data_IF_894501792207
#
_entry.id   IF_894501792207
#
_cell.length_a   1.000
_cell.length_b   1.000
_cell.length_c   1.000
_cell.angle_alpha   90.00
_cell.angle_beta   90.00
_cell.angle_gamma   90.00
#
_symmetry.space_group_name_H-M   'P 1'
#
loop_
_entity.id
_entity.type
_entity.pdbx_description
1 polymer ?
#
# COMPACT_ATOMS: atom_id res chain seq x y z
N UNK A 1 -8.94 -83.63 10.45
CA UNK A 1 -7.42 -83.16 11.13
C UNK A 1 -7.49 -81.60 10.98
N UNK A 2 -7.89 -81.23 12.26
CA UNK A 2 -7.65 -79.82 12.75
C UNK A 2 -7.62 -78.37 11.57
N UNK A 3 -7.94 -77.27 11.89
CA UNK A 3 -8.82 -76.71 13.33
C UNK A 3 -8.45 -75.26 12.72
N UNK A 4 -9.34 -74.26 13.48
CA UNK A 4 -9.28 -72.91 14.00
C UNK A 4 -9.42 -71.80 12.68
N UNK A 5 -9.98 -70.59 12.78
CA UNK A 5 -10.33 -70.17 14.13
C UNK A 5 -11.40 -69.17 13.47
N UNK A 6 -12.30 -68.58 14.30
CA UNK A 6 -13.19 -67.03 14.14
C UNK A 6 -12.67 -66.51 15.12
N UNK A 7 -12.95 -65.39 14.72
CA UNK A 7 -12.39 -63.66 15.62
C UNK A 7 -11.24 -62.96 14.18
N UNK A 8 -12.24 -61.76 13.98
CA UNK A 8 -13.10 -60.66 14.94
C UNK A 8 -14.37 -59.93 14.11
N UNK A 9 -15.22 -59.83 13.99
CA UNK A 9 -16.48 -59.00 13.71
C UNK A 9 -16.67 -58.82 14.93
N UNK A 10 -16.29 -57.64 15.31
CA UNK A 10 -16.51 -56.41 16.36
C UNK A 10 -15.42 -55.30 17.22
N UNK A 11 -14.60 -54.66 16.25
CA UNK A 11 -14.27 -53.30 16.74
C UNK A 11 -13.94 -52.55 15.73
N UNK A 12 -15.16 -52.01 14.55
CA UNK A 12 -15.24 -51.87 13.89
C UNK A 12 -16.77 -50.21 13.90
N UNK A 13 -17.41 -50.99 15.08
CA UNK A 13 -18.39 -49.87 14.63
C UNK A 13 -18.96 -48.97 16.37
N UNK A 14 -17.82 -48.71 17.05
CA UNK A 14 -18.27 -47.76 17.74
C UNK A 14 -17.01 -46.65 17.82
N UNK A 15 -16.38 -46.79 16.32
CA UNK A 15 -15.75 -45.28 16.17
C UNK A 15 -16.60 -44.06 15.62
N UNK A 16 -17.62 -44.53 14.61
CA UNK A 16 -18.53 -43.91 14.21
C UNK A 16 -19.47 -42.73 14.54
N UNK A 17 -19.38 -42.73 16.31
CA UNK A 17 -20.62 -41.62 16.61
C UNK A 17 -19.89 -41.42 17.57
N UNK A 18 -18.67 -40.92 17.68
CA UNK A 18 -17.22 -40.02 18.00
C UNK A 18 -17.18 -38.81 17.33
N UNK A 19 -17.36 -38.55 16.24
CA UNK A 19 -16.39 -38.00 15.09
C UNK A 19 -17.91 -36.57 14.27
N UNK A 20 -19.04 -36.43 14.72
CA UNK A 20 -19.91 -35.30 14.20
C UNK A 20 -20.30 -34.17 15.45
N UNK A 21 -19.68 -34.39 16.14
CA UNK A 21 -19.56 -32.94 17.30
C UNK A 21 -18.06 -32.02 17.36
N UNK A 22 -17.56 -32.27 16.41
CA UNK A 22 -16.55 -31.35 16.41
C UNK A 22 -16.18 -30.29 15.82
N UNK A 23 -16.96 -29.91 14.84
CA UNK A 23 -16.87 -28.82 13.81
C UNK A 23 -17.61 -27.53 13.52
N UNK A 24 -18.52 -27.14 15.11
CA UNK A 24 -19.16 -26.23 15.22
C UNK A 24 -18.87 -25.58 16.59
N UNK A 25 -17.72 -25.08 16.16
CA UNK A 25 -17.41 -24.22 17.98
C UNK A 25 -15.79 -23.48 18.18
N UNK A 26 -15.82 -22.19 17.09
CA UNK A 26 -14.91 -21.28 17.18
C UNK A 26 -15.13 -20.08 16.27
N UNK A 27 -16.28 -19.53 17.33
CA UNK A 27 -16.81 -18.00 16.96
C UNK A 27 -17.28 -17.11 17.62
N UNK A 28 -16.62 -17.28 19.33
CA UNK A 28 -17.21 -16.09 20.45
C UNK A 28 -16.40 -15.28 21.03
N UNK A 29 -16.32 -14.19 21.59
CA UNK A 29 -15.69 -13.31 22.65
C UNK A 29 -17.25 -12.98 23.64
N UNK A 30 -17.09 -13.56 24.49
CA UNK A 30 -18.27 -12.93 25.82
C UNK A 30 -17.52 -11.71 26.65
N UNK A 31 -18.51 -11.35 27.27
CA UNK A 31 -18.30 -9.52 27.47
C UNK A 31 -17.77 -9.34 28.59
N UNK A 32 -17.26 -8.37 29.35
CA UNK A 32 -16.83 -7.58 30.20
C UNK A 32 -16.13 -6.24 30.06
N UNK A 33 -15.98 -5.20 30.73
CA UNK A 33 -16.27 -4.62 31.22
C UNK A 33 -17.25 -3.12 30.78
N UNK A 34 -18.28 -2.69 31.71
CA UNK A 34 -19.28 -1.74 31.73
C UNK A 34 -18.32 -0.77 32.95
N UNK A 35 -18.27 0.51 32.69
CA UNK A 35 -18.81 1.40 33.61
C UNK A 35 -17.76 2.06 35.09
N UNK A 36 -17.30 2.92 34.64
CA UNK A 36 -17.72 4.00 36.21
C UNK A 36 -17.74 5.34 35.34
N UNK A 37 -19.14 6.10 35.44
CA UNK A 37 -18.90 7.53 35.84
C UNK A 37 -19.18 8.30 36.91
N UNK A 38 -19.13 9.09 37.12
CA UNK A 38 -19.29 10.72 37.89
C UNK A 38 -17.85 11.00 39.45
N UNK A 39 -17.48 11.75 39.44
CA UNK A 39 -17.99 12.88 40.45
C UNK A 39 -18.00 14.05 40.83
N UNK A 40 -18.65 14.93 40.23
CA UNK A 40 -18.23 16.52 40.27
C UNK A 40 -17.70 16.97 41.78
N UNK A 41 -16.82 17.78 41.46
CA UNK A 41 -16.80 18.48 43.07
C UNK A 41 -15.93 20.48 42.25
N UNK A 42 -16.95 20.81 42.70
CA UNK A 42 -17.25 22.32 42.53
C UNK A 42 -16.49 23.22 43.75
N UNK A 43 -15.41 23.52 43.32
CA UNK A 43 -14.93 24.82 44.27
C UNK A 43 -14.39 26.25 44.02
N UNK A 44 -15.36 27.17 43.62
CA UNK A 44 -14.58 28.21 43.42
C UNK A 44 -13.58 28.98 44.30
N UNK A 45 -12.82 29.58 43.71
CA UNK A 45 -12.36 30.88 44.10
C UNK A 45 -11.34 32.45 43.84
N UNK A 46 -11.36 33.10 43.48
CA UNK A 46 -10.28 33.91 43.53
C UNK A 46 -9.11 34.30 42.74
N UNK A 47 -9.12 35.17 41.63
CA UNK A 47 -8.44 36.56 41.76
C UNK A 47 -7.77 36.93 42.49
N UNK A 48 -6.50 37.34 42.48
CA UNK A 48 -5.94 38.44 43.03
C UNK A 48 -4.69 38.87 42.34
N UNK A 49 -5.14 39.75 41.27
CA UNK A 49 -3.83 40.96 41.13
C UNK A 49 -3.31 41.50 41.55
N UNK A 50 -1.97 41.79 42.05
CA UNK A 50 -0.86 42.63 42.62
C UNK A 50 0.23 43.00 41.67
N UNK A 51 0.22 44.34 41.31
CA UNK A 51 0.67 45.20 40.77
C UNK A 51 1.95 45.32 41.54
N UNK A 52 3.50 45.37 40.27
CA UNK A 52 3.90 45.84 40.75
C UNK A 52 5.08 45.97 39.46
N UNK A 53 5.67 47.20 38.88
CA UNK A 53 6.24 48.49 38.88
C UNK A 53 7.48 48.74 37.62
N UNK A 54 6.60 49.30 36.88
CA UNK A 54 7.63 49.65 35.49
C UNK A 54 8.87 49.99 35.73
N UNK A 55 9.76 49.16 35.61
CA UNK A 55 11.48 49.81 35.43
C UNK A 55 12.29 48.88 34.47
N UNK A 56 12.97 49.86 33.46
CA UNK A 56 13.65 48.99 32.59
C UNK A 56 13.51 48.52 31.07
N UNK A 57 13.03 49.31 30.30
CA UNK A 57 13.29 49.32 28.81
C UNK A 57 14.89 48.81 28.70
N UNK A 58 15.10 48.46 27.51
CA UNK A 58 16.82 48.74 27.05
C UNK A 58 17.54 48.14 27.45
N UNK A 59 17.69 46.48 26.93
CA UNK A 59 18.56 45.74 26.83
C UNK A 59 18.05 44.45 26.09
N UNK A 60 17.54 43.99 25.18
CA UNK A 60 16.80 42.94 24.86
C UNK A 60 16.17 42.27 23.84
N UNK A 61 16.59 43.08 22.57
CA UNK A 61 16.11 42.60 21.29
C UNK A 61 17.29 41.63 20.64
N UNK A 62 18.44 41.28 21.47
CA UNK A 62 19.53 40.12 20.89
C UNK A 62 18.95 39.03 21.46
N UNK A 63 18.05 38.78 22.07
CA UNK A 63 18.03 37.27 22.31
C UNK A 63 16.66 36.60 22.01
N UNK A 64 15.66 37.24 21.94
CA UNK A 64 14.06 37.48 21.25
C UNK A 64 14.25 37.00 20.03
N UNK A 65 15.16 37.28 19.20
CA UNK A 65 14.75 36.89 17.93
C UNK A 65 15.89 35.08 17.59
N UNK A 66 16.00 34.70 18.40
CA UNK A 66 16.88 33.50 18.10
C UNK A 66 15.83 32.06 18.66
N UNK A 67 14.66 32.27 19.92
CA UNK A 67 13.89 31.57 20.02
C UNK A 67 12.40 31.68 19.55
N UNK A 68 12.69 32.41 18.55
CA UNK A 68 10.97 32.68 17.59
C UNK A 68 11.86 31.78 16.13
N UNK A 69 12.64 31.20 16.07
CA UNK A 69 13.18 30.90 14.64
C UNK A 69 13.29 29.13 15.15
N UNK A 70 13.72 28.69 16.00
CA UNK A 70 13.26 27.39 16.52
C UNK A 70 11.87 26.74 16.19
N UNK A 71 11.30 27.17 16.34
CA UNK A 71 9.89 26.69 16.49
C UNK A 71 9.04 26.84 15.55
N UNK A 72 9.65 27.43 14.27
CA UNK A 72 9.39 27.38 12.74
C UNK A 72 9.90 26.37 11.95
N UNK A 73 10.95 25.80 12.49
CA UNK A 73 11.64 24.83 11.88
C UNK A 73 10.65 23.57 12.33
N UNK A 74 10.74 23.40 13.25
CA UNK A 74 10.01 21.87 13.74
C UNK A 74 8.55 21.96 12.98
N UNK A 75 8.20 22.64 12.64
CA UNK A 75 6.66 22.46 12.06
C UNK A 75 6.63 22.41 10.72
N UNK A 76 7.82 22.44 10.06
CA UNK A 76 7.58 22.50 8.55
C UNK A 76 8.32 21.06 8.26
N UNK A 77 9.89 20.44 9.02
CA UNK A 77 9.59 19.07 8.68
C UNK A 77 8.32 18.24 9.27
N UNK A 78 7.48 18.58 10.31
CA UNK A 78 6.21 17.73 9.92
C UNK A 78 5.60 17.75 8.92
N UNK A 79 5.72 18.75 8.43
CA UNK A 79 4.20 19.22 7.53
C UNK A 79 4.83 18.39 6.26
N UNK A 80 6.08 18.40 5.62
CA UNK A 80 6.55 17.77 5.02
C UNK A 80 7.14 16.29 4.56
N UNK A 81 6.76 15.73 6.22
CA UNK A 81 6.98 14.46 6.70
C UNK A 81 8.33 13.55 6.62
N UNK A 82 8.79 12.73 7.30
CA UNK A 82 10.13 12.28 7.06
C UNK A 82 10.35 11.61 5.29
N UNK A 83 11.33 11.75 4.84
CA UNK A 83 11.66 11.28 3.47
C UNK A 83 11.87 9.58 3.81
N UNK A 84 11.30 9.30 2.94
CA UNK A 84 11.41 7.69 3.00
C UNK A 84 12.70 7.33 1.82
N UNK A 85 13.22 6.64 2.61
CA UNK A 85 14.65 5.87 1.93
C UNK A 85 14.83 4.97 0.75
N UNK A 86 15.51 4.99 0.01
CA UNK A 86 15.33 4.20 -1.46
C UNK A 86 15.71 2.57 -1.05
N UNK A 87 14.87 1.85 -1.13
CA UNK A 87 14.93 0.71 -0.86
C UNK A 87 15.38 -0.24 -2.28
N UNK A 88 16.28 -0.96 -2.13
CA UNK A 88 16.91 -1.88 -3.29
C UNK A 88 15.68 -3.23 -3.60
N UNK A 89 14.47 -2.67 -4.53
CA UNK A 89 13.30 -3.37 -4.92
C UNK A 89 13.65 -3.88 -6.08
N UNK A 90 13.54 -5.67 -6.09
CA UNK A 90 13.71 -6.50 -7.00
C UNK A 90 13.70 -5.96 -8.77
N UNK A 91 12.47 -5.45 -8.81
CA UNK A 91 11.96 -4.89 -10.34
C UNK A 91 12.47 -3.50 -10.37
N UNK A 92 13.68 -2.70 -9.39
CA UNK A 92 14.22 -1.19 -9.75
C UNK A 92 15.47 -1.20 -10.76
N UNK A 93 16.18 -2.47 -11.26
CA UNK A 93 16.62 -2.60 -12.86
C UNK A 93 16.05 -2.07 -13.71
N UNK A 94 17.13 -1.90 -14.91
CA UNK A 94 16.64 -1.55 -16.50
C UNK A 94 16.43 -3.19 -16.88
N UNK A 95 16.44 -3.84 -17.11
CA UNK A 95 16.11 -5.53 -17.30
C UNK A 95 15.74 -5.89 -16.04
N UNK A 96 15.34 -5.56 -14.97
CA UNK A 96 14.49 -6.59 -13.82
C UNK A 96 13.20 -5.93 -14.06
N UNK A 97 12.68 -6.92 -14.06
CA UNK A 97 11.12 -7.43 -13.84
C UNK A 97 10.30 -7.44 -12.52
N UNK A 98 8.98 -7.33 -12.45
CA UNK A 98 8.66 -7.98 -10.80
C UNK A 98 8.56 -9.63 -11.05
N UNK A 99 8.59 -9.24 -9.51
CA UNK A 99 8.79 -10.67 -8.95
C UNK A 99 6.78 -11.20 -8.39
N UNK A 100 6.75 -12.12 -9.69
CA UNK A 100 5.14 -12.31 -9.67
C UNK A 100 4.79 -13.35 -7.89
N UNK A 101 5.65 -14.14 -7.57
CA UNK A 101 5.79 -14.46 -6.20
C UNK A 101 5.07 -14.00 -5.59
N UNK A 102 5.79 -12.77 -5.85
CA UNK A 102 5.68 -11.21 -4.41
C UNK A 102 4.21 -11.13 -4.88
N UNK A 103 3.61 -10.50 -6.03
CA UNK A 103 2.37 -10.08 -6.98
C UNK A 103 1.34 -10.85 -6.30
N UNK A 104 1.67 -12.29 -6.41
CA UNK A 104 0.89 -13.11 -5.66
C UNK A 104 0.56 -13.04 -3.91
N UNK A 105 1.44 -13.19 -3.55
CA UNK A 105 1.15 -12.94 -1.81
C UNK A 105 0.75 -11.41 -1.42
N UNK A 106 1.37 -10.43 -2.35
CA UNK A 106 0.89 -8.97 -2.04
C UNK A 106 -0.80 -8.86 -2.59
N UNK A 107 -1.25 -9.33 -3.60
CA UNK A 107 -2.89 -9.66 -3.76
C UNK A 107 -3.47 -10.08 -2.38
N UNK A 108 -2.57 -11.33 -1.90
CA UNK A 108 -3.81 -11.86 -1.11
C UNK A 108 -3.63 -11.10 0.58
N UNK A 109 -2.41 -9.71 0.65
CA UNK A 109 -2.57 -8.82 1.80
C UNK A 109 -3.74 -8.27 1.51
N UNK A 110 -3.66 -7.92 -0.02
CA UNK A 110 -4.71 -6.62 -0.18
C UNK A 110 -6.29 -7.52 0.15
N UNK A 111 -6.39 -8.42 -0.45
CA UNK A 111 -7.62 -8.87 -0.43
C UNK A 111 -7.84 -8.98 1.62
N UNK A 112 -6.98 -9.95 2.19
CA UNK A 112 -6.79 -9.95 3.58
C UNK A 112 -7.56 -8.61 4.49
N UNK A 113 -6.73 -7.72 4.04
CA UNK A 113 -6.66 -6.78 4.95
C UNK A 113 -6.76 -5.05 4.62
N UNK A 114 -6.59 -5.09 3.51
CA UNK A 114 -6.78 -3.78 2.90
C UNK A 114 -8.28 -3.20 1.75
N UNK A 115 -9.02 -4.77 1.42
CA UNK A 115 -9.76 -4.79 0.64
C UNK A 115 -11.51 -3.90 1.35
N UNK A 116 -11.14 -4.15 2.62
CA UNK A 116 -12.46 -3.60 3.65
C UNK A 116 -12.22 -2.41 3.91
N UNK A 117 -11.28 -1.65 3.24
CA UNK A 117 -11.09 -0.17 3.20
C UNK A 117 -11.12 0.71 1.99
N UNK A 118 -10.18 0.11 1.62
CA UNK A 118 -9.65 0.31 0.12
C UNK A 118 -10.13 0.09 -1.05
N UNK A 119 -10.53 1.12 -2.14
CA UNK A 119 -11.22 0.37 -3.23
C UNK A 119 -9.69 0.44 -3.97
N UNK A 120 -10.21 -0.33 -4.98
CA UNK A 120 -9.11 -0.47 -6.26
C UNK A 120 -9.55 -0.87 -7.71
N UNK A 121 -10.25 0.16 -7.90
CA UNK A 121 -11.21 0.49 -9.27
C UNK A 121 -11.00 0.06 -10.32
N UNK A 122 -9.54 0.51 -10.69
CA UNK A 122 -8.70 0.57 -12.22
C UNK A 122 -8.51 -0.84 -12.62
N UNK A 123 -8.44 -2.06 -11.53
CA UNK A 123 -7.96 -3.56 -11.63
C UNK A 123 -9.40 -4.25 -11.69
N UNK A 124 -9.29 -5.13 -12.82
CA UNK A 124 -9.83 -6.44 -12.76
C UNK A 124 -9.65 -8.01 -12.25
N UNK A 125 -10.37 -8.43 -12.51
CA UNK A 125 -9.99 -9.74 -12.12
C UNK A 125 -8.99 -10.85 -12.92
N UNK A 126 -9.84 -10.62 -14.07
CA UNK A 126 -8.95 -10.92 -15.71
C UNK A 126 -7.38 -10.42 -15.51
N UNK A 127 -6.93 -9.17 -14.89
CA UNK A 127 -5.92 -8.53 -15.28
C UNK A 127 -4.60 -9.71 -14.25
N UNK A 128 -5.38 -10.43 -13.57
CA UNK A 128 -4.50 -10.99 -12.36
C UNK A 128 -3.98 -12.46 -13.34
N UNK A 129 -4.98 -12.69 -14.57
CA UNK A 129 -4.24 -14.00 -15.25
C UNK A 129 -3.17 -13.75 -15.90
N UNK A 130 -2.01 -15.17 -15.44
CA UNK A 130 -0.91 -15.16 -16.84
C UNK A 130 0.20 -14.01 -15.48
N UNK A 131 -0.08 -13.42 -14.87
CA UNK A 131 0.49 -12.13 -13.60
C UNK A 131 1.00 -13.35 -12.83
N UNK A 132 -0.24 -13.62 -11.63
CA UNK A 132 -0.01 -13.79 -10.21
C UNK A 132 -0.74 -15.12 -10.51
N UNK A 133 -1.66 -15.46 -11.34
CA UNK A 133 -2.58 -16.51 -11.19
C UNK A 133 -3.40 -17.30 -12.28
N UNK A 134 -3.57 -18.28 -12.62
CA UNK A 134 -3.88 -18.92 -13.81
C UNK A 134 -5.81 -18.51 -13.65
N UNK A 135 -5.88 -18.59 -15.11
CA UNK A 135 -7.60 -17.90 -15.76
C UNK A 135 -8.27 -19.12 -14.36
N UNK A 136 -8.36 -20.49 -14.16
CA UNK A 136 -8.94 -21.17 -13.36
C UNK A 136 -8.95 -20.71 -11.77
N UNK A 137 -8.08 -20.62 -11.45
CA UNK A 137 -7.47 -19.63 -9.88
C UNK A 137 -8.63 -18.20 -10.04
N UNK A 138 -8.52 -17.30 -10.70
CA UNK A 138 -8.95 -16.15 -11.27
C UNK A 138 -10.51 -16.76 -11.24
N UNK A 139 -11.02 -17.30 -11.61
CA UNK A 139 -12.64 -17.64 -11.48
C UNK A 139 -13.13 -17.97 -10.27
N UNK A 140 -12.33 -18.76 -9.47
CA UNK A 140 -12.78 -19.35 -8.31
C UNK A 140 -12.58 -17.68 -7.15
N UNK A 141 -11.61 -17.22 -7.27
CA UNK A 141 -11.40 -15.74 -6.38
C UNK A 141 -13.09 -14.83 -7.01
N UNK A 142 -13.04 -14.60 -8.36
CA UNK A 142 -13.84 -13.60 -8.80
C UNK A 142 -15.32 -14.56 -8.14
N UNK A 143 -15.50 -15.81 -8.24
CA UNK A 143 -17.00 -16.39 -7.96
C UNK A 143 -17.50 -16.16 -6.14
N UNK A 144 -16.18 -16.29 -5.61
CA UNK A 144 -16.65 -15.62 -3.92
C UNK A 144 -17.07 -14.30 -3.89
N UNK A 145 -17.23 -13.56 -4.34
CA UNK A 145 -17.68 -12.25 -4.40
C UNK A 145 -19.55 -12.68 -5.14
N UNK A 146 -20.00 -11.70 -4.90
CA UNK A 146 -21.22 -11.22 -4.99
C UNK A 146 -21.29 -9.78 -6.18
N UNK A 147 -21.88 -9.76 -7.04
CA UNK A 147 -21.61 -9.02 -7.62
C UNK A 147 -22.94 -8.52 -8.49
N UNK A 148 -23.57 -7.02 -8.26
CA UNK A 148 -25.14 -6.47 -8.75
C UNK A 148 -24.74 -6.51 -9.93
N UNK A 149 -25.68 -6.84 -10.37
CA UNK A 149 -25.71 -6.97 -12.64
C UNK A 149 -27.45 -6.43 -12.75
N UNK A 150 -27.71 -6.23 -13.53
CA UNK A 150 -29.04 -5.90 -14.53
C UNK A 150 -29.20 -4.91 -15.21
N UNK A 151 -30.29 -4.32 -15.33
CA UNK A 151 -31.69 -4.85 -14.81
C UNK A 151 -32.15 -6.21 -15.20
N UNK A 152 -33.22 -7.36 -14.71
CA UNK A 152 -33.61 -8.62 -15.53
C UNK A 152 -34.96 -7.95 -16.40
N UNK A 153 -35.25 -9.20 -17.02
CA UNK A 153 -36.71 -9.26 -17.87
C UNK A 153 -37.88 -8.18 -17.03
N UNK A 154 -37.88 -8.30 -15.55
CA UNK A 154 -38.83 -7.58 -14.97
C UNK A 154 -38.28 -6.41 -14.42
N UNK A 155 -37.13 -5.76 -15.27
CA UNK A 155 -37.09 -4.45 -14.01
C UNK A 155 -36.09 -4.09 -12.93
N UNK A 156 -35.71 -5.75 -12.91
CA UNK A 156 -34.72 -5.81 -11.16
C UNK A 156 -33.38 -5.91 -11.65
N UNK A 157 -32.71 -5.23 -10.27
CA UNK A 157 -31.47 -5.24 -10.11
C UNK A 157 -31.34 -6.74 -9.53
N UNK A 158 -29.99 -7.61 -9.89
CA UNK A 158 -30.27 -8.86 -9.12
C UNK A 158 -28.56 -9.19 -8.82
N UNK A 159 -28.42 -10.20 -7.83
CA UNK A 159 -26.77 -10.81 -7.45
C UNK A 159 -26.46 -11.40 -8.32
N UNK A 160 -25.20 -11.63 -8.86
CA UNK A 160 -24.54 -12.58 -9.92
C UNK A 160 -23.20 -12.91 -8.87
N UNK A 161 -22.91 -14.56 -8.80
CA UNK A 161 -21.29 -14.52 -8.53
C UNK A 161 -20.45 -13.72 -9.62
N UNK A 162 -19.44 -13.33 -9.26
CA UNK A 162 -18.51 -12.25 -10.09
C UNK A 162 -18.06 -13.50 -11.07
N UNK A 163 -17.31 -12.80 -12.17
CA UNK A 163 -16.64 -13.50 -13.31
C UNK A 163 -15.13 -12.46 -13.09
N UNK A 164 -14.20 -12.98 -14.69
CA UNK A 164 -12.82 -12.44 -14.60
C UNK A 164 -12.77 -10.69 -15.13
N UNK A 165 -14.11 -10.55 -15.71
CA UNK A 165 -14.28 -9.06 -16.34
C UNK A 165 -14.40 -8.28 -15.64
N UNK A 166 -15.39 -8.62 -14.12
CA UNK A 166 -15.53 -7.34 -13.05
C UNK A 166 -14.07 -7.11 -12.21
N UNK A 167 -14.37 -5.57 -12.23
CA UNK A 167 -13.38 -5.04 -10.96
C UNK A 167 -13.62 -4.99 -9.48
N UNK A 168 -12.44 -5.09 -9.04
CA UNK A 168 -12.51 -5.42 -7.48
C UNK A 168 -13.43 -4.51 -6.87
N UNK A 169 -14.00 -5.25 -6.03
CA UNK A 169 -15.92 -4.90 -5.55
C UNK A 169 -15.05 -3.07 -4.37
N UNK A 170 -15.78 -2.43 -4.78
CA UNK A 170 -15.74 -0.92 -3.68
C UNK A 170 -16.54 -1.48 -2.11
N UNK A 171 -15.27 -0.98 -0.82
CA UNK A 171 -15.77 -1.32 0.33
C UNK A 171 -16.70 -0.63 0.28
N UNK A 172 -17.53 0.52 -0.01
CA UNK A 172 -18.56 1.72 0.28
C UNK A 172 -18.85 1.87 -1.08
N UNK A 173 -20.35 2.24 -0.76
CA UNK A 173 -20.69 2.96 -1.92
C UNK A 173 -20.57 4.26 -2.42
N UNK A 174 -20.55 5.08 -1.66
CA UNK A 174 -19.99 6.21 -2.09
C UNK A 174 -18.50 7.22 -0.93
N UNK A 175 -18.12 7.90 -1.69
CA UNK A 175 -17.36 9.13 -0.61
C UNK A 175 -17.68 9.28 0.66
N UNK A 176 -19.20 9.54 0.50
CA UNK A 176 -19.67 10.34 1.94
C UNK A 176 -19.65 8.91 2.90
N UNK A 177 -20.46 7.42 2.86
CA UNK A 177 -20.41 6.19 3.46
C UNK A 177 -19.02 6.31 3.95
N UNK A 178 -17.78 6.26 3.02
CA UNK A 178 -16.68 5.83 3.77
C UNK A 178 -15.94 6.88 4.43
N UNK A 179 -16.29 7.95 4.05
CA UNK A 179 -15.78 9.49 5.57
C UNK A 179 -16.15 8.95 6.62
N UNK A 180 -17.52 8.50 6.87
CA UNK A 180 -18.41 8.51 8.09
C UNK A 180 -18.37 7.41 8.58
N UNK A 181 -17.55 6.35 7.75
CA UNK A 181 -16.98 4.53 8.26
C UNK A 181 -15.87 4.86 8.90
N UNK A 182 -14.94 5.96 8.26
CA UNK A 182 -13.66 6.20 8.87
C UNK A 182 -13.41 7.44 9.99
N UNK A 183 -14.13 8.44 10.44
CA UNK A 183 -14.08 9.45 11.36
C UNK A 183 -14.22 10.57 10.45
N UNK A 184 -14.46 10.42 9.28
CA UNK A 184 -14.20 11.85 8.63
C UNK A 184 -13.03 11.61 7.55
N UNK A 185 -12.02 10.61 7.82
CA UNK A 185 -11.24 10.98 6.64
C UNK A 185 -11.72 9.66 5.13
N UNK A 186 -11.21 10.12 4.25
CA UNK A 186 -11.71 8.69 3.13
C UNK A 186 -10.28 7.94 2.79
N UNK A 187 -10.30 6.62 2.58
CA UNK A 187 -9.36 5.95 2.39
C UNK A 187 -9.45 6.42 0.96
N UNK A 188 -8.18 6.57 0.19
CA UNK A 188 -7.59 6.91 -1.08
C UNK A 188 -8.14 5.53 -1.67
N UNK A 189 -8.50 5.42 -2.92
CA UNK A 189 -8.33 4.18 -4.13
C UNK A 189 -6.87 4.14 -4.04
N UNK A 190 -6.76 2.46 -4.46
CA UNK A 190 -4.97 2.04 -4.26
C UNK A 190 -4.55 1.86 -5.80
N UNK A 191 -5.48 1.98 -6.64
CA UNK A 191 -4.89 1.61 -8.02
C UNK A 191 -3.87 2.38 -8.76
N UNK A 192 -3.52 3.64 -8.59
CA UNK A 192 -2.50 4.25 -8.66
C UNK A 192 -1.30 4.90 -7.52
N UNK A 193 -1.86 4.56 -6.28
CA UNK A 193 -1.07 5.05 -5.52
C UNK A 193 0.74 5.12 -5.31
N UNK A 194 0.66 4.27 -5.93
CA UNK A 194 2.08 4.12 -6.02
C UNK A 194 2.99 5.37 -6.85
N UNK A 195 2.15 5.80 -7.83
CA UNK A 195 2.67 6.92 -8.73
C UNK A 195 1.80 8.08 -8.27
N UNK A 196 0.89 8.39 -7.21
CA UNK A 196 0.29 9.32 -6.99
C UNK A 196 0.71 9.99 -6.09
N UNK A 197 1.84 9.18 -5.17
CA UNK A 197 2.66 9.80 -4.28
C UNK A 197 4.14 9.88 -4.47
N UNK A 198 4.87 10.79 -4.11
CA UNK A 198 6.37 11.19 -4.23
C UNK A 198 7.11 9.91 -3.27
N UNK A 199 8.40 9.92 -4.25
CA UNK A 199 8.88 8.37 -3.98
C UNK A 199 7.80 7.43 -3.88
N UNK A 200 6.94 7.05 -4.62
CA UNK A 200 6.49 6.23 -4.64
C UNK A 200 5.97 4.72 -3.74
N UNK A 201 6.87 3.56 -4.41
CA UNK A 201 6.68 2.45 -3.45
C UNK A 201 7.52 2.77 -2.20
N UNK A 202 8.37 2.87 -2.33
CA UNK A 202 9.53 3.45 -1.26
C UNK A 202 8.60 4.67 0.24
N UNK A 203 7.71 5.33 -0.64
CA UNK A 203 6.88 5.69 0.40
C UNK A 203 6.06 5.27 1.04
N UNK A 204 5.26 4.03 -0.15
CA UNK A 204 4.08 3.34 0.80
C UNK A 204 4.52 2.07 1.43
N UNK A 205 5.99 2.08 1.73
CA UNK A 205 6.54 0.40 2.42
C UNK A 205 7.27 1.50 3.73
N UNK A 206 7.47 2.47 3.58
CA UNK A 206 8.13 3.41 4.74
C UNK A 206 6.96 3.82 5.55
N UNK A 207 5.48 4.27 4.95
CA UNK A 207 4.37 4.57 5.82
C UNK A 207 3.82 3.11 6.31
N UNK A 208 4.10 2.32 5.97
CA UNK A 208 3.18 1.24 6.36
C UNK A 208 3.89 0.46 7.98
N UNK A 209 5.21 0.21 7.80
CA UNK A 209 6.01 -0.19 8.40
C UNK A 209 6.28 0.71 9.44
N UNK A 210 6.08 2.09 9.21
CA UNK A 210 7.23 3.41 9.99
C UNK A 210 6.01 3.71 11.03
N UNK A 211 4.99 2.90 11.25
CA UNK A 211 3.93 3.76 12.95
C UNK A 211 4.93 3.57 13.87
N UNK A 212 5.23 4.32 14.90
CA UNK A 212 5.66 4.68 16.37
C UNK A 212 5.20 5.12 16.60
N UNK A 213 5.79 5.74 18.10
CA UNK A 213 5.18 6.01 19.45
C UNK A 213 5.66 8.11 18.48
N UNK A 214 4.70 8.90 19.10
CA UNK A 214 5.10 10.34 18.52
C UNK A 214 6.18 10.68 19.90
N UNK A 215 7.01 11.58 19.15
CA UNK A 215 8.11 12.20 19.85
C UNK A 215 7.46 13.14 20.95
N UNK A 216 8.38 13.39 22.33
CA UNK A 216 8.25 13.60 22.79
C UNK A 216 7.75 15.92 23.05
N UNK A 217 6.77 15.71 23.46
CA UNK A 217 6.35 17.07 22.70
C UNK A 217 4.81 16.85 21.74
N UNK A 218 4.97 16.04 21.14
CA UNK A 218 3.73 15.55 19.87
C UNK A 218 2.74 14.56 20.48
N UNK A 219 1.70 15.75 20.45
CA UNK A 219 0.28 15.19 21.03
C UNK A 219 -0.86 14.86 19.36
N UNK A 220 -0.83 13.72 19.45
CA UNK A 220 -1.71 13.11 18.25
C UNK A 220 -3.64 13.34 19.05
N UNK A 221 -4.20 14.13 18.07
CA UNK A 221 -5.33 14.07 18.09
C UNK A 221 -6.79 12.51 18.14
N UNK A 222 -7.22 12.44 19.34
CA UNK A 222 -7.93 11.31 19.15
C UNK A 222 -8.90 10.92 17.56
N UNK A 223 -8.20 9.60 17.81
CA UNK A 223 -8.62 8.69 16.64
C UNK A 223 -7.74 8.92 15.03
N UNK A 224 -6.69 9.87 16.05
CA UNK A 224 -5.08 9.81 14.83
C UNK A 224 -4.46 8.87 15.49
N UNK A 225 -3.67 8.56 14.83
CA UNK A 225 -2.01 7.94 14.95
C UNK A 225 -0.48 8.67 14.54
N UNK A 226 0.26 8.13 15.16
CA UNK A 226 1.67 9.34 14.53
C UNK A 226 1.89 8.40 13.65
N UNK A 227 2.38 8.68 12.70
CA UNK A 227 3.49 8.04 11.29
C UNK A 227 4.42 9.16 10.76
N UNK A 228 5.90 9.35 11.08
CA UNK A 228 6.34 10.47 10.66
C UNK A 228 6.68 10.56 9.18
N UNK A 229 6.11 9.34 8.45
CA UNK A 229 6.59 9.55 7.38
C UNK A 229 5.16 10.22 6.24
N UNK A 230 4.23 10.01 6.88
CA UNK A 230 2.76 10.74 6.82
C UNK A 230 3.03 12.01 6.86
N UNK A 231 2.85 13.25 5.59
CA UNK A 231 3.18 14.50 6.02
C UNK A 231 2.01 15.15 6.88
N UNK A 232 2.55 15.81 8.37
CA UNK A 232 1.63 16.62 9.18
C UNK A 232 1.91 15.34 10.34
N UNK A 233 2.99 14.52 10.15
CA UNK A 233 2.50 13.39 11.47
C UNK A 233 1.87 12.38 12.05
N UNK A 234 0.61 12.81 11.38
CA UNK A 234 -0.57 12.19 11.80
C UNK A 234 -1.62 11.90 10.20
N UNK A 235 -1.85 10.72 10.79
CA UNK A 235 -2.61 10.18 10.05
C UNK A 235 -3.93 8.91 10.54
N UNK A 236 -5.11 8.84 9.94
CA UNK A 236 -6.51 8.62 10.05
C UNK A 236 -6.86 6.83 10.21
N UNK A 237 -5.54 6.31 9.08
CA UNK A 237 -5.10 4.41 9.49
C UNK A 237 -4.76 4.39 10.65
N UNK A 238 -5.07 3.53 11.09
CA UNK A 238 -4.00 2.80 12.17
C UNK A 238 -3.25 1.72 11.56
N UNK A 239 -2.28 1.55 12.60
CA UNK A 239 -1.03 0.02 11.83
C UNK A 239 -1.94 -1.49 11.48
N UNK A 240 -1.97 -1.26 10.81
CA UNK A 240 -2.97 -2.57 9.55
C UNK A 240 -2.31 -3.52 9.72
N UNK A 241 -0.42 -4.01 9.11
CA UNK A 241 0.18 -4.78 8.95
C UNK A 241 0.97 -5.39 10.40
N UNK A 242 0.69 -6.02 11.12
CA UNK A 242 1.26 -7.04 12.14
C UNK A 242 1.85 -8.31 11.73
N UNK A 243 2.64 -8.80 12.23
CA UNK A 243 4.14 -10.15 12.80
C UNK A 243 2.67 -11.12 12.88
N UNK A 244 2.15 -12.06 11.61
CA UNK A 244 1.74 -13.27 11.68
C UNK A 244 -0.13 -12.46 11.19
N UNK A 245 -0.36 -11.78 10.47
CA UNK A 245 -1.70 -10.96 10.70
C UNK A 245 -2.35 -11.54 9.59
N UNK A 246 -1.60 -12.56 8.48
CA UNK A 246 -1.89 -13.12 7.09
C UNK A 246 -1.61 -14.66 7.15
N UNK A 247 -1.35 -15.76 6.63
CA UNK A 247 -1.10 -16.72 6.42
C UNK A 247 -0.81 -17.20 4.88
N UNK A 248 -0.06 -17.27 4.76
CA UNK A 248 0.81 -17.40 3.05
C UNK A 248 0.22 -18.70 2.39
N UNK A 249 -0.04 -18.41 1.61
CA UNK A 249 -0.27 -19.99 0.59
C UNK A 249 0.92 -20.66 0.26
N UNK A 250 1.80 -19.92 0.13
CA UNK A 250 3.33 -20.75 -0.01
C UNK A 250 4.17 -21.06 1.20
N UNK A 251 3.42 -20.93 2.52
CA UNK A 251 4.17 -21.27 3.53
C UNK A 251 5.08 -19.92 4.05
N UNK A 252 5.69 -18.68 3.06
CA UNK A 252 6.38 -17.47 3.55
C UNK A 252 6.32 -17.19 4.99
N UNK A 253 7.31 -16.89 5.59
CA UNK A 253 6.61 -16.32 7.33
C UNK A 253 6.03 -15.04 6.83
N UNK A 254 5.16 -14.49 7.57
CA UNK A 254 4.22 -13.06 7.48
C UNK A 254 4.42 -12.07 8.32
N UNK A 255 5.89 -11.52 8.27
CA UNK A 255 6.66 -10.98 8.84
C UNK A 255 5.73 -9.37 8.41
N UNK A 256 5.41 -8.45 9.30
CA UNK A 256 5.23 -7.28 8.92
C UNK A 256 6.15 -6.29 7.50
N UNK A 257 7.29 -6.48 7.47
CA UNK A 257 8.19 -6.21 6.73
C UNK A 257 7.67 -7.08 5.47
N UNK A 258 7.52 -8.45 5.61
CA UNK A 258 7.55 -9.10 4.36
C UNK A 258 6.19 -9.09 3.88
N UNK A 259 5.26 -8.56 4.58
CA UNK A 259 3.67 -8.25 4.31
C UNK A 259 3.85 -7.11 3.48
N UNK A 260 4.68 -5.75 3.75
CA UNK A 260 4.47 -4.82 3.05
C UNK A 260 5.29 -4.44 2.57
N UNK A 261 6.30 -5.50 2.07
CA UNK A 261 6.77 -5.63 0.64
C UNK A 261 6.25 -6.14 0.06
N UNK A 262 5.60 -7.25 -0.17
CA UNK A 262 4.27 -7.64 -0.99
C UNK A 262 3.37 -7.04 -1.61
N UNK A 263 2.89 -6.37 -0.58
CA UNK A 263 1.79 -5.61 -0.63
C UNK A 263 2.07 -4.29 -1.59
N UNK A 264 3.02 -3.86 -1.54
CA UNK A 264 3.75 -2.98 -2.34
C UNK A 264 4.14 -3.27 -3.94
N UNK A 265 4.98 -4.72 -3.78
CA UNK A 265 5.26 -5.11 -5.22
C UNK A 265 3.82 -5.13 -6.02
N UNK A 266 2.87 -6.14 -5.48
CA UNK A 266 1.53 -5.72 -6.12
C UNK A 266 1.05 -4.54 -5.99
N UNK A 267 0.71 -3.44 -5.54
CA UNK A 267 0.27 -1.97 -5.38
C UNK A 267 1.01 -1.41 -7.08
N UNK A 268 2.32 -1.77 -6.86
CA UNK A 268 2.92 -1.06 -8.01
C UNK A 268 2.55 -1.75 -9.11
N UNK A 269 2.69 -3.35 -9.53
CA UNK A 269 2.46 -3.81 -10.53
C UNK A 269 0.69 -3.21 -10.83
N UNK A 270 -0.40 -2.98 -9.76
CA UNK A 270 -1.42 -2.49 -10.17
C UNK A 270 -1.25 -1.21 -10.92
N UNK A 271 -0.18 -0.54 -10.57
CA UNK A 271 -0.21 1.16 -10.95
C UNK A 271 0.46 1.03 -12.86
N UNK A 272 1.41 -0.22 -12.80
CA UNK A 272 2.18 0.36 -14.10
C UNK A 272 2.43 -1.55 -14.57
N UNK A 273 1.23 -1.86 -14.71
CA UNK A 273 0.89 -3.31 -15.45
C UNK A 273 1.56 -3.95 -16.57
N UNK A 274 2.28 -2.91 -17.54
CA UNK A 274 3.23 -2.66 -18.10
C UNK A 274 4.38 -2.76 -18.25
N UNK A 275 4.95 -2.61 -17.16
CA UNK A 275 6.52 -2.69 -16.97
C UNK A 275 7.33 -3.37 -17.17
N UNK A 276 6.91 -4.50 -17.58
CA UNK A 276 8.05 -5.84 -17.56
C UNK A 276 7.98 -5.69 -19.01
N UNK A 277 6.94 -5.73 -20.04
CA UNK A 277 7.34 -5.46 -21.42
C UNK A 277 7.74 -4.10 -22.17
N UNK A 278 7.43 -3.12 -21.06
CA UNK A 278 7.91 -1.58 -21.42
C UNK A 278 9.34 -1.65 -21.27
N UNK A 279 9.97 -1.94 -20.14
CA UNK A 279 11.37 -2.75 -20.07
C UNK A 279 12.07 -3.71 -21.43
N UNK A 280 11.36 -4.58 -21.63
CA UNK A 280 11.98 -5.51 -22.73
C UNK A 280 11.85 -4.41 -24.13
N UNK A 281 10.67 -3.69 -24.20
CA UNK A 281 10.66 -2.89 -25.79
C UNK A 281 11.53 -2.13 -25.73
N UNK A 282 11.77 -1.31 -24.09
CA UNK A 282 12.81 -0.36 -24.18
C UNK A 282 14.13 -0.40 -24.79
N UNK A 283 14.45 -1.54 -24.19
CA UNK A 283 15.76 -1.97 -24.05
C UNK A 283 16.18 -2.54 -26.26
N UNK A 284 15.21 -3.54 -26.61
CA UNK A 284 15.22 -3.54 -27.96
C UNK A 284 15.44 -2.54 -29.01
N UNK A 285 14.51 -1.36 -28.69
CA UNK A 285 14.28 0.00 -29.43
C UNK A 285 15.96 0.46 -28.86
N UNK A 286 16.48 0.93 -27.90
CA UNK A 286 17.71 1.27 -27.33
C UNK A 286 18.68 0.89 -28.52
N UNK A 287 18.77 -0.51 -28.13
CA UNK A 287 20.16 -1.56 -28.58
C UNK A 287 19.60 -1.21 -30.32
N UNK A 288 18.20 -1.17 -30.99
CA UNK A 288 18.48 -0.98 -32.48
C UNK A 288 18.62 0.40 -32.88
N UNK A 289 17.87 1.65 -31.97
CA UNK A 289 18.24 2.78 -32.43
C UNK A 289 19.51 3.39 -32.44
N UNK A 290 20.57 2.75 -31.45
CA UNK A 290 21.86 2.77 -31.37
C UNK A 290 22.80 2.31 -32.39
N UNK A 291 22.32 0.80 -33.31
CA UNK A 291 22.68 0.82 -34.01
C UNK A 291 22.52 1.91 -35.54
N UNK A 292 21.13 1.97 -35.11
CA UNK A 292 20.89 2.92 -36.34
C UNK A 292 21.73 4.25 -36.84
N UNK A 293 21.85 4.94 -34.99
CA UNK A 293 22.69 6.07 -35.01
C UNK A 293 24.00 6.08 -35.18
N UNK A 294 24.54 5.00 -35.17
CA UNK A 294 26.48 4.18 -35.76
C UNK A 294 25.96 4.44 -37.24
N UNK A 295 25.26 3.64 -37.82
CA UNK A 295 25.54 3.46 -39.39
C UNK A 295 25.02 5.04 -39.95
N UNK A 296 24.38 6.06 -39.19
CA UNK A 296 23.24 7.30 -40.09
C UNK A 296 24.82 8.46 -39.62
N UNK A 297 25.58 8.25 -38.56
CA UNK A 297 26.42 9.21 -38.18
C UNK A 297 27.90 8.72 -39.44
N UNK A 298 28.21 7.15 -39.72
CA UNK A 298 29.03 7.19 -40.40
C UNK A 298 28.17 7.26 -42.07
N UNK A 299 27.45 7.20 -42.37
CA UNK A 299 27.18 7.54 -43.75
C UNK A 299 27.09 9.23 -43.70
N UNK A 300 26.54 9.46 -42.90
CA UNK A 300 26.97 11.55 -42.81
C UNK A 300 28.32 11.72 -42.93
N UNK A 301 29.36 11.30 -42.21
CA UNK A 301 30.95 11.81 -42.16
C UNK A 301 31.38 11.18 -43.98
N UNK A 302 30.67 10.15 -43.94
CA UNK A 302 31.10 9.37 -45.44
C UNK A 302 30.88 10.07 -46.53
N UNK A 303 29.29 11.07 -46.36
CA UNK A 303 29.11 11.73 -47.52
C UNK A 303 29.44 13.06 -47.45
N UNK A 304 30.21 13.44 -46.07
CA UNK A 304 30.72 15.34 -45.53
C UNK A 304 32.87 15.17 -46.02
N UNK A 305 32.24 13.55 -46.09
CA UNK A 305 34.02 13.91 -46.66
C UNK A 305 34.88 14.67 -47.50
N UNK A 306 34.39 14.83 -48.73
CA UNK A 306 34.64 15.39 -50.21
C UNK A 306 34.52 17.04 -49.27
N UNK A 307 33.94 17.59 -48.91
CA UNK A 307 33.36 18.72 -48.56
C UNK A 307 34.75 19.41 -47.51
N UNK A 308 34.66 17.97 -46.43
CA UNK A 308 35.76 18.66 -45.44
C UNK A 308 36.82 18.41 -45.32
N UNK A 309 37.41 17.47 -46.54
CA UNK A 309 38.68 17.32 -46.62
C UNK A 309 39.29 18.44 -47.78
N UNK A 310 38.57 19.13 -48.36
CA UNK A 310 38.84 20.16 -49.43
C UNK A 310 39.64 21.16 -49.14
N UNK A 311 40.53 21.70 -49.82
CA UNK A 311 42.08 22.54 -50.24
C UNK A 311 41.29 23.60 -50.71
N UNK A 312 41.23 24.92 -50.17
CA UNK A 312 40.56 25.94 -50.78
C UNK A 312 41.93 26.84 -51.00
N UNK A 313 42.28 27.86 -51.86
CA UNK A 313 43.07 28.70 -52.05
C UNK A 313 42.17 29.85 -52.76
N UNK A 314 42.59 30.66 -51.47
CA UNK A 314 41.76 32.37 -51.87
C UNK A 314 43.17 32.96 -52.38
N UNK A 315 42.78 33.36 -53.18
CA UNK A 315 43.51 34.46 -54.30
C UNK A 315 43.20 36.13 -53.33
N UNK A 316 43.56 36.16 -52.04
CA UNK A 316 43.48 37.00 -51.03
C UNK A 316 45.14 37.42 -50.75
N UNK A 317 45.84 38.07 -50.47
CA UNK A 317 47.06 38.67 -50.59
C UNK A 317 46.97 39.54 -49.39
N UNK A 318 47.48 39.64 -48.36
CA UNK A 318 47.59 40.27 -47.33
C UNK A 318 48.98 41.04 -46.67
#
# INVERSE_FOLDING_TARGET
MASRGAGSLGRAASRFVGLLNSRAAACQPNPAVQALAAKEGNTERESTASKVGRAAALVGAGVTGLLGLTGVVYADEAEHGLASPDYPWPHNGIMSSYDHASIRRGHQVYQQVCAACHSMSLVAYRDLIGVAYTEDEVKCLAAEIEVEDGPNDEGEMFQRPGKPSDHFQKPYANENAARFANGGAYPPDLSLITKARHNGQNYVFALLTGYREPPAGVSVREGLHYNPYFPGGAIAMPKMLTDGGVEYEDGTAATESQMAKDVVTFLSWAAEPEMDERKLMGFKWIFALSLALLQAVYYKRWKWAPIKSRRVVSDIVN
#
